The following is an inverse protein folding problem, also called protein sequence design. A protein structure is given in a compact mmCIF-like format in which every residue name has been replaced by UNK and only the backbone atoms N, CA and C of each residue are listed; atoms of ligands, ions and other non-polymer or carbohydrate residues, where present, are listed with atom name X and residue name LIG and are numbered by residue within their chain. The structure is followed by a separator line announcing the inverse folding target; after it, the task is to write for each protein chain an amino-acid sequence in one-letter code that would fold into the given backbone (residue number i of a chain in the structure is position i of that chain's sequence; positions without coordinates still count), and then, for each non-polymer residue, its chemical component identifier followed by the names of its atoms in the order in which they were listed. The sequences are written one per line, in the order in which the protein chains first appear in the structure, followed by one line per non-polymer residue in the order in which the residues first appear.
data_IF_110337556766
#
_entry.id   IF_110337556766
#
_cell.length_a   1.000
_cell.length_b   1.000
_cell.length_c   1.000
_cell.angle_alpha   90.00
_cell.angle_beta   90.00
_cell.angle_gamma   90.00
#
_symmetry.space_group_name_H-M   'P 1'
#
loop_
_entity.id
_entity.type
_entity.pdbx_description
1 polymer ?
#
# COMPACT_ATOMS: atom_id res chain seq x y z
N UNK A 1 11.61 2.96 -1.24
CA UNK A 1 10.48 3.49 -0.56
C UNK A 1 10.68 4.54 0.50
N UNK A 2 11.30 4.19 1.95
CA UNK A 2 11.74 5.41 2.62
C UNK A 2 11.65 6.94 2.13
N UNK A 3 12.17 6.79 1.36
CA UNK A 3 12.99 8.68 0.61
C UNK A 3 11.67 8.98 0.28
N UNK A 4 10.40 8.23 -0.58
CA UNK A 4 9.57 9.09 -1.10
C UNK A 4 8.05 9.32 0.15
N UNK A 5 8.31 8.91 1.37
CA UNK A 5 7.64 9.19 2.56
C UNK A 5 8.50 10.58 3.32
N UNK A 6 9.36 10.17 3.60
CA UNK A 6 10.34 10.93 4.40
C UNK A 6 10.31 12.32 3.79
N UNK A 7 10.29 12.70 2.35
CA UNK A 7 10.42 13.84 1.57
C UNK A 7 9.24 14.59 1.53
N UNK A 8 8.17 13.91 1.39
CA UNK A 8 6.48 14.00 1.48
C UNK A 8 5.83 14.98 2.59
N UNK A 9 5.53 15.84 2.72
CA UNK A 9 4.82 16.22 4.35
C UNK A 9 3.51 15.61 4.01
N UNK A 10 2.75 15.18 2.94
CA UNK A 10 1.75 14.75 2.74
C UNK A 10 1.50 13.40 3.34
N UNK A 11 2.93 12.27 3.31
CA UNK A 11 2.73 11.42 4.26
C UNK A 11 2.84 11.19 5.42
N UNK A 12 3.47 11.85 5.99
CA UNK A 12 3.97 12.10 7.42
C UNK A 12 2.32 11.34 7.97
N UNK A 13 1.07 11.42 7.68
CA UNK A 13 -0.18 11.01 8.22
C UNK A 13 -0.41 9.90 8.56
N UNK A 14 0.37 9.24 7.00
CA UNK A 14 0.32 7.57 6.33
C UNK A 14 0.58 6.85 7.08
N UNK A 15 -0.21 5.61 7.98
CA UNK A 15 0.76 4.67 8.73
C UNK A 15 0.90 3.68 7.35
N UNK A 16 2.09 3.28 7.51
CA UNK A 16 2.55 1.87 6.18
C UNK A 16 2.59 0.75 7.32
N UNK A 17 1.91 -0.09 6.84
CA UNK A 17 1.99 -1.57 7.50
C UNK A 17 3.32 -2.51 6.47
N UNK A 18 4.23 -2.83 6.72
CA UNK A 18 4.69 -3.50 6.12
C UNK A 18 4.65 -5.14 6.61
N UNK A 19 4.16 -6.31 5.54
CA UNK A 19 3.85 -7.65 5.79
C UNK A 19 4.51 -8.58 4.75
N UNK A 20 5.08 -9.30 5.29
CA UNK A 20 6.43 -9.95 4.61
C UNK A 20 5.33 -11.29 3.90
N UNK A 21 5.14 -11.03 2.53
CA UNK A 21 4.47 -11.95 1.58
C UNK A 21 4.98 -13.38 1.79
N UNK A 22 6.38 -13.79 1.95
CA UNK A 22 6.70 -14.73 1.76
C UNK A 22 6.12 -15.96 3.43
N UNK A 23 6.50 -15.21 4.18
CA UNK A 23 5.86 -14.93 5.39
C UNK A 23 4.37 -15.54 5.41
N UNK A 24 3.69 -14.53 5.17
CA UNK A 24 2.10 -14.31 5.69
C UNK A 24 1.07 -14.97 4.16
N UNK A 25 1.41 -15.35 3.53
CA UNK A 25 0.72 -15.59 1.84
C UNK A 25 -0.28 -16.62 2.24
N UNK A 26 -0.25 -17.27 3.27
CA UNK A 26 -1.16 -18.50 3.97
C UNK A 26 -2.27 -18.07 5.23
N UNK A 27 -2.18 -16.99 5.25
CA UNK A 27 -2.66 -15.97 5.90
C UNK A 27 -3.71 -15.80 6.23
N UNK A 28 -4.69 -15.43 7.24
CA UNK A 28 -6.06 -14.83 7.23
C UNK A 28 -6.26 -13.12 6.21
N UNK A 29 -5.46 -12.68 6.66
CA UNK A 29 -5.49 -10.88 5.75
C UNK A 29 -5.24 -11.18 4.42
N UNK A 30 -4.31 -12.05 4.20
CA UNK A 30 -3.67 -12.15 2.48
C UNK A 30 -4.95 -12.60 1.97
N UNK A 31 -5.72 -13.62 2.55
CA UNK A 31 -6.95 -14.33 1.84
C UNK A 31 -7.88 -13.23 1.61
N UNK A 32 -8.50 -12.52 2.91
CA UNK A 32 -8.99 -11.29 3.08
C UNK A 32 -9.03 -10.07 2.27
N UNK A 33 -8.05 -10.02 2.10
CA UNK A 33 -7.43 -9.10 1.08
C UNK A 33 -7.39 -9.04 -0.36
N UNK A 34 -7.21 -10.53 -0.67
CA UNK A 34 -7.04 -11.20 -2.15
C UNK A 34 -5.77 -10.70 -2.33
N UNK A 35 -4.85 -10.97 -1.61
CA UNK A 35 -3.67 -10.15 -2.33
C UNK A 35 -2.91 -11.57 -3.26
N UNK A 36 -2.92 -11.45 -4.32
CA UNK A 36 -2.64 -12.62 -5.31
C UNK A 36 -0.98 -12.87 -5.79
N UNK A 37 -0.37 -11.79 -4.78
CA UNK A 37 1.38 -11.83 -5.29
C UNK A 37 1.75 -10.67 -4.48
N UNK A 38 2.94 -10.88 -4.06
CA UNK A 38 4.23 -10.45 -3.65
C UNK A 38 4.11 -8.88 -4.60
N UNK A 39 4.36 -8.11 -3.76
CA UNK A 39 4.18 -6.26 -4.20
C UNK A 39 3.11 -6.18 -4.86
N UNK A 40 2.03 -6.25 -3.83
CA UNK A 40 0.84 -6.09 -3.60
C UNK A 40 0.80 -4.21 -2.76
N UNK A 41 0.66 -3.04 -3.10
CA UNK A 41 0.26 -2.16 -2.51
C UNK A 41 -1.26 -1.96 -2.16
N UNK A 42 -1.89 -1.83 -0.91
CA UNK A 42 -3.41 -1.38 -0.73
C UNK A 42 -3.30 -0.49 0.06
N UNK A 43 -3.98 0.98 -0.04
CA UNK A 43 -4.51 2.01 0.52
C UNK A 43 -5.51 2.05 1.47
N UNK A 44 -5.89 2.48 2.67
CA UNK A 44 -7.17 2.63 3.06
C UNK A 44 -7.17 4.28 3.81
N UNK A 45 -8.32 4.61 3.83
CA UNK A 45 -8.95 5.55 5.07
C UNK A 45 -10.19 5.46 5.46
N UNK A 46 -10.12 5.72 6.23
CA UNK A 46 -11.51 5.89 7.39
C UNK A 46 -12.15 4.12 7.32
N UNK A 47 -10.84 3.43 7.19
CA UNK A 47 -11.72 1.66 7.23
C UNK A 47 -11.92 0.92 5.58
N UNK A 48 -12.15 1.98 4.65
CA UNK A 48 -12.51 1.42 3.58
C UNK A 48 -10.96 1.33 2.89
N UNK A 49 -11.12 0.53 1.55
CA UNK A 49 -9.84 0.02 0.36
C UNK A 49 -10.34 1.17 -0.11
N UNK A 50 -9.54 2.26 -0.58
CA UNK A 50 -9.19 3.45 -1.52
C UNK A 50 -8.87 2.97 -3.00
N UNK A 51 -7.78 2.25 -2.63
CA UNK A 51 -7.04 1.64 -3.95
C UNK A 51 -6.64 0.71 -3.73
N UNK A 52 -5.41 -0.27 -4.99
CA UNK A 52 -4.55 -1.10 -4.84
C UNK A 52 -3.44 -0.99 -5.71
N UNK A 53 -2.57 -1.17 -5.77
CA UNK A 53 -1.07 -1.54 -7.03
C UNK A 53 -0.52 -2.92 -6.71
N UNK A 54 -0.93 -4.05 -8.14
CA UNK A 54 -0.85 -4.94 -7.80
C UNK A 54 0.63 -5.42 -8.69
N UNK A 55 1.76 -5.56 -8.48
CA UNK A 55 3.19 -5.72 -8.63
C UNK A 55 3.55 -4.47 -9.58
N UNK A 56 3.38 -3.44 -9.24
CA UNK A 56 4.15 -2.59 -9.91
C UNK A 56 4.46 -1.26 -8.58
N UNK A 57 5.81 -0.93 -8.81
CA UNK A 57 7.21 -0.63 -7.57
C UNK A 57 7.30 0.56 -8.37
N UNK A 58 6.64 1.08 -9.71
CA UNK A 58 7.52 2.42 -9.94
C UNK A 58 6.92 3.84 -9.55
N UNK A 59 7.46 4.68 -9.05
CA UNK A 59 6.84 6.02 -8.26
C UNK A 59 5.70 6.21 -8.90
N UNK A 60 5.76 6.62 -10.04
CA UNK A 60 4.51 6.76 -10.94
C UNK A 60 3.41 6.15 -10.92
N UNK A 61 3.96 4.72 -10.46
CA UNK A 61 2.21 3.80 -10.53
C UNK A 61 1.83 3.78 -8.79
N UNK A 62 2.50 4.36 -8.32
CA UNK A 62 1.49 4.11 -6.92
C UNK A 62 1.94 5.93 -6.73
N UNK A 63 2.16 6.88 -6.98
CA UNK A 63 1.65 8.36 -6.85
C UNK A 63 0.64 8.35 -7.09
N UNK A 64 -0.66 8.13 -7.83
CA UNK A 64 -2.26 8.37 -7.82
C UNK A 64 -2.82 7.58 -6.56
N UNK A 65 -2.23 6.33 -6.09
CA UNK A 65 -2.68 5.97 -4.97
C UNK A 65 -2.98 6.31 -3.53
N UNK A 66 -1.58 7.12 -3.73
CA UNK A 66 -1.25 8.18 -2.74
C UNK A 66 -1.96 9.10 -2.86
N UNK A 67 -2.57 10.09 -3.90
CA UNK A 67 -2.79 11.46 -4.06
C UNK A 67 -4.86 11.40 -3.63
N UNK A 68 -4.98 10.01 -3.93
CA UNK A 68 -6.55 9.54 -3.80
C UNK A 68 -6.48 9.23 -2.10
N UNK A 69 -5.59 9.32 -1.07
CA UNK A 69 -5.60 8.83 0.08
C UNK A 69 -5.66 10.67 0.78
N UNK A 70 -5.05 11.73 0.19
CA UNK A 70 -4.68 12.93 0.78
C UNK A 70 -5.55 14.00 0.27
N UNK A 71 -6.44 13.47 -0.80
CA UNK A 71 -7.64 14.43 -1.47
C UNK A 71 -8.88 14.25 -0.61
#
# INVERSE_FOLDING_TARGET
MSALIDDNPAYQGVTIMRVDWDTFRDDAIVRELQVPRRSTLIMFKNGEEIGRVVAKTSSADIEPLFKAATA
#
